data_IF_668618981191
#
_entry.id   IF_668618981191
#
_cell.length_a   1.000
_cell.length_b   1.000
_cell.length_c   1.000
_cell.angle_alpha   90.00
_cell.angle_beta   90.00
_cell.angle_gamma   90.00
#
_symmetry.space_group_name_H-M   'P 1'
#
loop_
_entity.id
_entity.type
_entity.pdbx_description
1 polymer ?
#
# COMPACT_ATOMS: atom_id res chain seq x y z
N UNK A 1 -20.79 -33.94 -12.93
CA UNK A 1 -21.59 -32.82 -12.27
C UNK A 1 -21.05 -31.87 -13.31
N UNK A 2 -22.12 -30.99 -13.62
CA UNK A 2 -21.66 -29.52 -14.39
C UNK A 2 -21.92 -28.63 -13.16
N UNK A 3 -20.60 -28.03 -12.14
CA UNK A 3 -21.15 -27.21 -10.72
C UNK A 3 -21.67 -26.04 -11.63
N UNK A 4 -22.71 -25.61 -11.34
CA UNK A 4 -23.57 -24.80 -11.91
C UNK A 4 -23.07 -23.31 -11.28
N UNK A 5 -22.41 -22.34 -12.52
CA UNK A 5 -21.73 -21.40 -12.28
C UNK A 5 -22.67 -20.52 -11.06
N UNK A 6 -22.50 -19.65 -9.74
CA UNK A 6 -22.87 -19.16 -9.04
C UNK A 6 -22.65 -17.58 -9.98
N UNK A 7 -23.50 -16.94 -10.70
CA UNK A 7 -23.38 -15.77 -10.96
C UNK A 7 -23.70 -14.26 -10.55
N UNK A 8 -23.47 -13.77 -10.42
CA UNK A 8 -23.57 -12.10 -9.19
C UNK A 8 -25.18 -12.23 -10.15
N UNK A 9 -26.01 -11.92 -8.86
CA UNK A 9 -27.56 -10.88 -8.83
C UNK A 9 -27.23 -9.86 -9.36
N UNK A 10 -28.30 -9.12 -9.67
CA UNK A 10 -27.85 -7.22 -10.11
C UNK A 10 -27.21 -6.69 -8.97
N UNK A 11 -28.03 -6.62 -7.64
CA UNK A 11 -27.41 -5.95 -7.03
C UNK A 11 -25.74 -6.13 -6.35
N UNK A 12 -25.53 -7.16 -5.86
CA UNK A 12 -24.18 -7.54 -6.14
C UNK A 12 -23.23 -7.47 -7.35
N UNK A 13 -23.88 -7.51 -8.89
CA UNK A 13 -22.89 -7.09 -9.34
C UNK A 13 -22.56 -5.51 -9.40
N UNK A 14 -23.97 -4.46 -9.39
CA UNK A 14 -23.82 -3.22 -8.82
C UNK A 14 -22.72 -2.72 -8.20
N UNK A 15 -23.02 -3.46 -6.50
CA UNK A 15 -21.87 -2.91 -5.80
C UNK A 15 -20.52 -3.29 -5.70
N UNK A 16 -20.12 -4.37 -6.90
CA UNK A 16 -18.99 -5.09 -7.33
C UNK A 16 -18.42 -4.08 -8.13
N UNK A 17 -19.03 -4.03 -9.02
CA UNK A 17 -18.44 -2.54 -10.05
C UNK A 17 -18.26 -0.91 -9.72
N UNK A 18 -19.25 -0.71 -8.84
CA UNK A 18 -18.82 0.53 -8.08
C UNK A 18 -17.40 0.56 -7.06
N UNK A 19 -17.24 -0.77 -6.25
CA UNK A 19 -15.84 -0.61 -5.55
C UNK A 19 -14.87 -0.67 -6.80
N UNK A 20 -15.13 -1.59 -7.90
CA UNK A 20 -14.00 -1.65 -8.64
C UNK A 20 -13.55 -0.37 -9.22
N UNK A 21 -14.24 0.45 -9.72
CA UNK A 21 -14.25 1.90 -10.27
C UNK A 21 -13.77 2.59 -8.98
N UNK A 22 -14.56 2.91 -7.82
CA UNK A 22 -13.86 3.83 -6.89
C UNK A 22 -12.41 3.59 -6.52
N UNK A 23 -12.14 2.34 -6.55
CA UNK A 23 -10.46 1.50 -6.54
C UNK A 23 -9.94 2.40 -7.62
N UNK A 24 -9.93 1.69 -8.55
CA UNK A 24 -9.33 2.45 -10.10
C UNK A 24 -8.97 3.95 -9.70
N UNK A 25 -10.47 4.95 -9.78
CA UNK A 25 -10.39 6.21 -10.00
C UNK A 25 -9.73 6.66 -8.91
N UNK A 26 -10.08 6.31 -7.52
CA UNK A 26 -9.00 7.19 -6.59
C UNK A 26 -7.92 6.54 -6.52
N UNK A 27 -7.39 5.23 -6.64
CA UNK A 27 -5.87 5.05 -6.72
C UNK A 27 -4.88 5.88 -7.70
N UNK A 28 -5.89 5.92 -9.20
CA UNK A 28 -4.93 6.74 -10.08
C UNK A 28 -5.31 8.24 -9.58
N UNK A 29 -6.42 9.04 -9.29
CA UNK A 29 -5.94 10.45 -8.54
C UNK A 29 -5.22 10.45 -7.81
N UNK A 30 -4.53 9.55 -6.46
CA UNK A 30 -3.71 9.65 -5.42
C UNK A 30 -2.27 9.61 -6.17
N UNK A 31 -2.35 8.43 -6.80
CA UNK A 31 -0.64 8.73 -7.16
C UNK A 31 -0.37 10.00 -8.26
N UNK A 32 -1.27 10.37 -9.32
CA UNK A 32 -1.02 11.36 -9.95
C UNK A 32 -0.67 12.39 -8.51
N UNK A 33 -1.78 12.73 -7.65
CA UNK A 33 -1.12 14.30 -6.92
C UNK A 33 -0.03 14.11 -6.37
N UNK A 34 0.46 12.48 -5.71
CA UNK A 34 1.56 12.52 -4.96
C UNK A 34 2.57 12.71 -5.84
N UNK A 35 2.55 12.00 -7.15
CA UNK A 35 4.20 12.27 -8.24
C UNK A 35 4.12 13.78 -8.56
N UNK A 36 3.04 14.72 -8.72
CA UNK A 36 3.04 16.24 -8.98
C UNK A 36 3.16 17.31 -8.28
N UNK A 37 2.66 16.73 -6.94
CA UNK A 37 2.84 17.85 -6.13
C UNK A 37 4.19 17.15 -4.72
N UNK A 38 4.68 16.11 -4.93
CA UNK A 38 5.93 15.96 -4.21
C UNK A 38 6.95 15.18 -5.22
N UNK A 39 8.22 14.89 -4.52
CA UNK A 39 9.27 14.29 -5.07
C UNK A 39 9.28 12.80 -5.09
N UNK A 40 7.98 12.40 -4.22
CA UNK A 40 8.14 11.02 -4.11
C UNK A 40 6.80 10.36 -5.51
N UNK A 41 7.21 8.70 -5.97
CA UNK A 41 6.08 8.16 -6.47
C UNK A 41 5.35 7.59 -5.51
N UNK A 42 3.83 7.34 -6.40
CA UNK A 42 3.26 6.43 -5.24
C UNK A 42 3.65 5.00 -4.41
N UNK A 43 4.83 4.66 -5.15
CA UNK A 43 5.75 3.12 -4.97
C UNK A 43 6.85 3.69 -3.33
N UNK A 44 7.00 4.71 -4.02
CA UNK A 44 7.94 5.08 -2.83
C UNK A 44 7.31 5.72 -1.96
N UNK A 45 6.37 5.98 -1.69
CA UNK A 45 5.55 6.87 -0.39
C UNK A 45 5.17 5.66 0.20
N UNK A 46 4.42 4.47 -0.63
CA UNK A 46 4.06 3.20 -0.05
C UNK A 46 5.59 2.49 1.13
N UNK A 47 6.39 2.74 0.67
CA UNK A 47 7.43 1.93 1.43
C UNK A 47 7.82 2.48 2.50
N UNK A 48 7.83 4.26 2.28
CA UNK A 48 8.41 5.27 3.01
C UNK A 48 7.35 4.90 4.46
N UNK A 49 5.82 4.55 4.11
CA UNK A 49 5.02 4.58 4.86
C UNK A 49 5.41 3.86 6.01
N UNK A 50 5.08 2.48 5.11
CA UNK A 50 5.50 1.01 5.96
C UNK A 50 6.82 1.06 7.15
N UNK A 51 7.67 1.67 6.17
CA UNK A 51 9.15 2.02 7.35
C UNK A 51 9.04 2.81 8.59
N UNK A 52 7.86 3.96 8.14
CA UNK A 52 8.03 5.26 9.11
C UNK A 52 6.34 3.93 10.62
N UNK A 53 6.10 3.07 9.82
CA UNK A 53 5.31 2.70 10.90
C UNK A 53 5.88 1.46 11.96
N UNK A 54 7.07 1.13 11.47
CA UNK A 54 7.57 0.20 11.90
C UNK A 54 8.47 0.39 13.36
N UNK A 55 9.18 -0.01 14.14
CA UNK A 55 10.29 0.65 15.08
C UNK A 55 11.35 0.59 14.11
N UNK A 56 12.67 1.81 14.36
CA UNK A 56 13.44 2.39 14.20
C UNK A 56 13.33 2.43 12.86
N UNK A 57 12.39 2.05 11.81
CA UNK A 57 12.52 2.55 10.68
C UNK A 57 13.31 0.91 9.67
N UNK A 58 12.46 0.03 9.77
CA UNK A 58 13.77 -1.25 9.79
C UNK A 58 12.92 -2.01 9.37
N UNK A 59 12.87 -2.90 8.44
CA UNK A 59 11.82 -3.97 8.31
C UNK A 59 12.99 -5.28 6.94
N UNK A 60 12.95 -6.17 7.42
CA UNK A 60 12.95 -6.77 6.67
C UNK A 60 12.76 -7.41 5.19
N UNK A 61 13.45 -7.21 4.54
CA UNK A 61 12.51 -7.13 3.27
C UNK A 61 11.71 -7.87 2.60
N UNK A 62 11.78 -9.28 3.06
CA UNK A 62 10.68 -10.19 2.65
C UNK A 62 9.30 -9.59 3.45
N UNK A 63 9.25 -9.07 4.61
CA UNK A 63 8.30 -9.15 5.11
C UNK A 63 8.35 -7.45 4.91
N UNK A 64 8.90 -6.82 4.31
CA UNK A 64 8.06 -5.89 3.37
C UNK A 64 7.76 -5.80 2.36
N UNK A 65 7.98 -6.61 1.38
CA UNK A 65 7.90 -7.34 0.46
C UNK A 65 5.98 -7.97 0.37
N UNK A 66 5.86 -8.89 2.15
CA UNK A 66 4.30 -9.29 2.29
C UNK A 66 3.32 -8.19 2.38
N UNK A 67 4.26 -6.93 3.33
CA UNK A 67 3.21 -5.75 3.95
C UNK A 67 2.71 -5.23 2.45
N UNK A 68 3.46 -5.17 1.29
CA UNK A 68 2.88 -4.44 0.25
C UNK A 68 2.24 -5.13 -0.88
N UNK A 69 2.15 -6.56 0.16
CA UNK A 69 1.69 -7.16 -1.25
C UNK A 69 2.22 -7.39 -2.74
N UNK A 70 3.74 -6.87 -2.94
CA UNK A 70 4.70 -6.80 -3.93
C UNK A 70 5.60 -8.03 -4.42
N UNK A 71 5.70 -8.54 -5.35
CA UNK A 71 6.66 -9.49 -5.93
C UNK A 71 8.05 -9.22 -5.58
N UNK A 72 8.60 -9.81 -5.62
CA UNK A 72 10.04 -10.31 -4.56
C UNK A 72 10.77 -9.29 -6.13
N UNK A 73 10.87 -9.48 -6.97
CA UNK A 73 11.50 -9.07 -8.15
C UNK A 73 10.82 -7.47 -8.01
N UNK A 74 10.30 -7.17 -8.45
CA UNK A 74 9.54 -5.84 -8.62
C UNK A 74 9.86 -5.22 -7.21
N UNK A 75 9.98 -5.53 -6.08
CA UNK A 75 10.68 -5.15 -4.45
C UNK A 75 12.25 -4.78 -4.60
N UNK A 76 12.68 -5.65 -5.15
CA UNK A 76 14.00 -5.54 -5.41
C UNK A 76 14.69 -4.63 -6.64
N UNK A 77 13.74 -4.27 -7.62
CA UNK A 77 14.48 -3.20 -8.49
C UNK A 77 14.19 -2.05 -7.51
N UNK A 78 12.84 -1.88 -7.21
CA UNK A 78 12.36 -0.49 -6.70
C UNK A 78 13.08 -0.09 -5.34
N UNK A 79 13.54 -0.99 -4.43
CA UNK A 79 14.53 -0.53 -3.62
C UNK A 79 15.90 0.05 -3.78
N UNK A 80 16.58 -1.06 -4.99
CA UNK A 80 17.79 -0.77 -5.47
C UNK A 80 17.70 0.72 -6.36
N UNK A 81 16.23 1.22 -6.79
CA UNK A 81 16.33 2.63 -7.21
C UNK A 81 15.83 3.70 -6.09
N UNK A 82 15.20 3.17 -4.69
CA UNK A 82 15.39 4.31 -3.48
C UNK A 82 16.64 4.40 -3.14
N UNK A 83 17.57 2.98 -3.07
CA UNK A 83 18.78 2.83 -2.58
C UNK A 83 20.27 3.96 -3.10
N UNK A 84 19.88 4.11 -4.50
CA UNK A 84 20.28 4.84 -5.97
C UNK A 84 19.84 6.60 -5.36
N UNK A 85 18.77 6.93 -4.91
CA UNK A 85 18.51 8.21 -5.14
C UNK A 85 18.67 8.24 -3.09
N UNK A 86 19.31 7.66 -2.33
CA UNK A 86 19.42 7.99 -0.87
C UNK A 86 18.30 7.48 -0.14
N UNK A 87 16.90 7.04 -0.36
CA UNK A 87 15.81 7.22 0.68
C UNK A 87 16.07 6.29 1.63
N UNK A 88 16.15 4.79 1.34
CA UNK A 88 16.97 3.73 1.80
C UNK A 88 18.04 3.18 1.60
N UNK A 89 17.96 2.60 2.66
CA UNK A 89 19.75 1.36 2.47
C UNK A 89 19.53 0.28 2.57
N UNK A 90 20.00 -0.45 2.57
CA UNK A 90 19.98 -2.01 2.41
C UNK A 90 21.10 -2.60 3.98
N UNK A 91 20.60 -3.24 4.51
CA UNK A 91 21.89 -3.98 5.72
C UNK A 91 21.83 -5.20 5.66
N UNK A 92 22.90 -5.63 5.31
CA UNK A 92 23.46 -7.29 5.38
C UNK A 92 22.77 -7.60 6.93
N UNK A 93 22.57 -8.84 7.50
CA UNK A 93 22.28 -9.39 8.17
C UNK A 93 23.47 -10.35 8.85
N UNK A 94 23.93 -10.00 9.54
CA UNK A 94 25.07 -10.35 10.66
C UNK A 94 25.15 -12.15 10.44
N UNK A 95 23.94 -12.40 11.55
CA UNK A 95 23.65 -13.60 12.14
C UNK A 95 22.83 -14.66 11.20
N UNK A 96 21.98 -14.12 10.29
CA UNK A 96 21.15 -14.80 9.33
C UNK A 96 21.30 -14.34 8.25
N UNK A 97 22.23 -14.93 6.88
CA UNK A 97 22.24 -14.94 5.39
C UNK A 97 20.78 -14.81 4.72
N UNK A 98 19.46 -14.77 5.39
CA UNK A 98 18.48 -15.03 4.87
C UNK A 98 17.37 -13.66 4.52
N UNK A 99 17.79 -13.00 5.20
CA UNK A 99 17.41 -11.42 4.82
C UNK A 99 18.80 -10.42 4.93
N UNK A 100 18.01 -9.13 3.72
CA UNK A 100 18.37 -8.01 3.93
C UNK A 100 17.41 -6.89 4.64
N UNK A 101 18.10 -6.25 5.24
CA UNK A 101 17.27 -5.38 5.84
C UNK A 101 17.12 -3.97 5.19
N UNK A 102 15.56 -3.22 4.81
CA UNK A 102 15.79 -1.83 4.30
C UNK A 102 15.60 -1.08 5.47
N UNK A 103 16.12 0.00 5.57
CA UNK A 103 16.31 1.28 6.26
C UNK A 103 16.10 2.36 5.68
N UNK A 104 15.13 3.21 6.60
CA UNK A 104 14.82 4.56 5.75
C UNK A 104 15.87 5.61 6.55
N UNK A 105 16.63 6.41 4.99
CA UNK A 105 17.38 7.39 5.90
C UNK A 105 16.61 8.55 6.13
N UNK A 106 17.99 9.10 6.84
CA UNK A 106 17.03 11.24 7.07
C UNK A 106 16.77 11.42 6.13
N UNK A 107 16.94 11.47 4.72
CA UNK A 107 16.65 12.11 3.45
C UNK A 107 15.28 11.45 3.18
N UNK A 108 15.05 9.80 3.40
CA UNK A 108 14.34 9.10 3.46
C UNK A 108 13.07 9.66 4.26
N UNK A 109 13.16 10.20 5.63
CA UNK A 109 12.38 10.57 6.31
C UNK A 109 11.98 12.01 5.94
N UNK A 110 13.12 12.71 6.09
CA UNK A 110 12.39 14.06 5.30
C UNK A 110 11.39 14.25 4.36
N UNK A 111 11.74 12.89 3.24
CA UNK A 111 11.18 13.21 2.05
C UNK A 111 9.44 12.86 2.29
N UNK A 112 8.96 11.60 3.25
CA UNK A 112 7.59 11.14 3.55
C UNK A 112 7.30 12.36 4.54
N UNK A 113 8.08 13.27 5.30
CA UNK A 113 7.46 14.33 6.26
C UNK A 113 6.57 15.60 5.22
N UNK A 114 7.87 15.77 4.23
CA UNK A 114 7.26 16.62 3.44
C UNK A 114 5.79 15.92 2.90
N UNK A 115 5.95 14.98 1.87
CA UNK A 115 4.84 14.51 1.25
C UNK A 115 3.44 14.10 2.01
N UNK A 116 3.39 13.79 3.20
CA UNK A 116 2.47 12.95 4.32
C UNK A 116 1.23 14.67 4.01
N UNK A 117 1.69 15.41 4.38
CA UNK A 117 0.23 16.70 4.63
C UNK A 117 -0.03 16.84 3.09
N UNK A 118 0.41 16.65 2.16
CA UNK A 118 -0.32 16.79 0.89
C UNK A 118 -0.84 15.13 0.32
N UNK A 119 -0.96 14.13 0.97
CA UNK A 119 -1.24 13.07 1.10
C UNK A 119 -2.53 13.03 1.63
N UNK A 120 -2.36 13.25 3.20
CA UNK A 120 -3.67 13.92 3.87
C UNK A 120 -4.56 14.39 3.24
N UNK A 121 -4.46 15.54 2.63
CA UNK A 121 -5.50 16.52 1.86
C UNK A 121 -5.64 15.63 0.71
N UNK A 122 -5.39 15.36 0.00
CA UNK A 122 -5.93 14.40 -1.02
C UNK A 122 -6.84 13.27 -0.72
N UNK A 123 -6.64 12.38 0.58
CA UNK A 123 -7.34 11.30 0.99
C UNK A 123 -8.31 11.80 1.31
N UNK A 124 -8.60 13.08 1.86
CA UNK A 124 -9.50 14.11 2.30
C UNK A 124 -10.82 14.23 1.62
N UNK A 125 -9.80 15.57 0.97
CA UNK A 125 -10.15 15.93 -0.56
C UNK A 125 -11.31 14.94 -1.34
N UNK A 126 -10.58 14.02 -2.04
CA UNK A 126 -11.02 12.91 -2.79
C UNK A 126 -11.88 11.91 -2.14
N UNK A 127 -12.05 11.96 -1.18
CA UNK A 127 -13.03 10.62 -0.55
C UNK A 127 -13.41 10.85 1.14
N UNK A 128 -12.58 11.47 1.93
CA UNK A 128 -13.67 10.89 2.95
C UNK A 128 -14.31 12.46 3.59
N UNK A 129 -14.40 13.95 2.50
CA UNK A 129 -14.94 14.89 3.03
C UNK A 129 -16.26 14.34 2.05
N UNK A 130 -16.46 13.10 1.63
CA UNK A 130 -17.56 12.78 0.44
C UNK A 130 -18.28 11.33 1.59
N UNK A 131 -18.04 11.10 2.73
CA UNK A 131 -18.52 10.05 3.31
C UNK A 131 -18.92 10.40 5.04
N UNK A 132 -19.66 9.38 5.70
CA UNK A 132 -20.39 9.83 6.86
C UNK A 132 -19.25 9.34 7.82
N UNK A 133 -19.28 9.43 8.83
CA UNK A 133 -18.84 8.54 9.68
C UNK A 133 -19.38 7.43 9.83
N UNK A 134 -20.59 7.04 9.98
CA UNK A 134 -21.40 5.86 9.68
C UNK A 134 -20.84 4.89 8.36
N UNK A 135 -20.84 5.35 7.19
CA UNK A 135 -20.53 4.82 6.17
C UNK A 135 -18.73 4.55 6.03
N UNK A 136 -17.93 5.13 6.94
CA UNK A 136 -16.37 4.88 7.16
C UNK A 136 -16.47 3.66 7.86
N UNK A 137 -17.22 3.28 9.07
CA UNK A 137 -16.82 2.91 9.75
C UNK A 137 -17.53 1.23 9.23
N UNK A 138 -18.86 1.43 8.55
CA UNK A 138 -18.81 -0.09 7.29
C UNK A 138 -17.57 -0.34 6.76
N UNK A 139 -17.19 0.67 6.00
CA UNK A 139 -16.17 0.22 4.72
C UNK A 139 -15.35 -0.44 5.72
N UNK A 140 -14.64 0.09 6.84
CA UNK A 140 -13.48 -0.27 7.69
C UNK A 140 -13.91 -1.78 8.06
N UNK A 141 -14.86 -2.08 8.15
CA UNK A 141 -15.58 -3.32 8.77
C UNK A 141 -15.23 -4.29 7.67
N UNK A 142 -16.20 -4.13 6.53
CA UNK A 142 -15.87 -4.83 5.37
C UNK A 142 -14.57 -5.34 4.86
N UNK A 143 -13.51 -3.99 4.44
CA UNK A 143 -12.10 -4.11 4.70
C UNK A 143 -11.61 -5.04 5.01
N UNK A 144 -11.68 -4.82 6.61
CA UNK A 144 -11.17 -6.04 7.52
C UNK A 144 -11.56 -7.45 7.30
N UNK A 145 -12.96 -7.46 7.08
CA UNK A 145 -13.32 -8.94 7.24
C UNK A 145 -13.08 -9.65 6.08
N UNK A 146 -12.65 -9.31 4.88
CA UNK A 146 -12.41 -9.36 3.62
C UNK A 146 -11.23 -9.72 3.59
N UNK A 147 -10.03 -8.84 4.00
CA UNK A 147 -8.81 -9.14 4.05
C UNK A 147 -8.49 -10.10 4.70
N UNK A 148 -9.09 -10.53 5.98
CA UNK A 148 -8.75 -11.36 6.71
C UNK A 148 -9.48 -13.34 6.62
N UNK A 149 -10.35 -12.93 5.27
CA UNK A 149 -10.57 -14.20 4.52
C UNK A 149 -9.80 -14.20 3.37
N UNK A 150 -8.70 -13.69 2.61
CA UNK A 150 -7.79 -13.66 1.57
C UNK A 150 -6.32 -14.10 2.75
N UNK A 151 -6.29 -13.07 3.80
CA UNK A 151 -5.18 -13.63 4.47
C UNK A 151 -5.11 -14.95 4.70
N UNK A 152 -6.50 -16.21 5.36
CA UNK A 152 -6.79 -17.30 5.87
C UNK A 152 -6.70 -18.30 4.15
N UNK A 153 -7.24 -17.66 3.09
CA UNK A 153 -6.82 -18.48 2.04
C UNK A 153 -5.81 -18.68 0.98
N UNK A 154 -4.54 -19.31 1.31
CA UNK A 154 -3.09 -19.40 0.57
C UNK A 154 -3.12 -20.11 -0.77
N UNK A 155 -4.45 -19.99 -1.23
CA UNK A 155 -4.62 -20.38 -2.49
C UNK A 155 -4.61 -19.01 -3.69
N UNK A 156 -3.45 -18.72 -4.10
CA UNK A 156 -3.03 -17.93 -5.75
C UNK A 156 -4.13 -17.11 -6.46
#
# INVERSE_FOLDING_TARGET
MTETVRWLTAEEQHAWRCFVRLQERLGGRLARRMQSESKLSAADFQVLVQLTDVPEGRQRFLDLSQALEWEKSRMSHHIARMTKRGLVTREECPEDGRGAFVVITPAGRQAIEAAAPLHVEAVRSLFLDHVTPAELRTLAQISERVVAQLDEDPRP
#
